data_IF_048951135897
#
_entry.id   IF_048951135897
#
_cell.length_a   1.000
_cell.length_b   1.000
_cell.length_c   1.000
_cell.angle_alpha   90.00
_cell.angle_beta   90.00
_cell.angle_gamma   90.00
#
_symmetry.space_group_name_H-M   'P 1'
#
loop_
_entity.id
_entity.type
_entity.pdbx_description
1 polymer ?
#
# COMPACT_ATOMS: atom_id res chain seq x y z
N UNK A 1 58.28 -43.02 17.68
CA UNK A 1 58.71 -43.18 18.84
C UNK A 1 59.23 -42.10 19.25
N UNK A 2 59.20 -42.13 20.80
CA UNK A 2 59.23 -40.77 21.82
C UNK A 2 58.48 -39.68 21.75
N UNK A 3 57.44 -39.51 22.73
CA UNK A 3 57.48 -39.09 24.86
C UNK A 3 57.99 -38.03 24.60
N UNK A 4 57.64 -37.45 25.53
CA UNK A 4 56.60 -37.18 26.44
C UNK A 4 56.88 -35.85 27.25
N UNK A 5 55.95 -35.14 27.78
CA UNK A 5 55.91 -34.41 28.85
C UNK A 5 56.01 -33.18 28.78
N UNK A 6 55.02 -31.52 29.09
CA UNK A 6 55.02 -31.04 30.74
C UNK A 6 54.03 -30.04 31.16
N UNK A 7 53.68 -30.68 32.06
CA UNK A 7 52.45 -29.92 32.97
C UNK A 7 53.11 -28.66 33.86
N UNK A 8 52.83 -27.46 33.35
CA UNK A 8 52.62 -26.49 34.45
C UNK A 8 51.76 -25.12 34.50
N UNK A 9 50.82 -25.46 34.76
CA UNK A 9 50.18 -23.70 36.27
C UNK A 9 50.86 -22.44 36.04
N UNK A 10 49.84 -21.61 34.94
CA UNK A 10 49.92 -20.90 35.87
C UNK A 10 48.68 -19.87 35.39
N UNK A 11 47.99 -18.75 36.15
CA UNK A 11 46.97 -18.08 36.27
C UNK A 11 47.46 -16.92 35.32
N UNK A 12 46.45 -16.31 34.84
CA UNK A 12 46.05 -14.55 35.08
C UNK A 12 44.86 -14.23 34.31
N UNK A 13 43.58 -13.47 34.85
CA UNK A 13 42.34 -12.86 34.65
C UNK A 13 42.70 -11.78 33.14
N UNK A 14 42.23 -12.37 32.15
CA UNK A 14 41.97 -10.94 31.27
C UNK A 14 40.26 -11.11 31.31
N UNK A 15 39.60 -10.15 32.07
CA UNK A 15 38.19 -9.88 31.20
C UNK A 15 38.16 -8.96 29.95
N UNK A 16 38.33 -9.62 28.84
CA UNK A 16 38.30 -8.94 27.79
C UNK A 16 37.00 -8.81 27.18
N UNK A 17 36.22 -7.35 27.58
CA UNK A 17 34.70 -6.87 27.36
C UNK A 17 34.63 -7.79 25.85
N UNK A 18 33.60 -8.70 25.40
CA UNK A 18 33.00 -8.38 24.22
C UNK A 18 32.75 -7.42 23.59
N UNK A 19 32.94 -6.38 22.93
CA UNK A 19 32.92 -5.26 22.12
C UNK A 19 32.03 -6.10 21.31
N UNK A 20 30.96 -6.23 21.01
CA UNK A 20 29.62 -6.76 19.85
C UNK A 20 29.70 -6.09 18.91
N UNK A 21 30.81 -5.82 18.10
CA UNK A 21 30.86 -5.03 17.26
C UNK A 21 29.04 -4.76 16.58
N UNK A 22 29.12 -3.78 16.10
CA UNK A 22 27.26 -3.60 15.95
C UNK A 22 27.54 -4.03 14.05
N UNK A 23 26.86 -5.53 14.12
CA UNK A 23 27.04 -6.37 12.84
C UNK A 23 25.74 -5.34 11.54
N UNK A 24 26.45 -4.77 10.57
CA UNK A 24 25.88 -4.93 9.81
C UNK A 24 24.05 -4.96 10.14
N UNK A 25 23.58 -4.14 10.05
CA UNK A 25 22.07 -4.18 10.11
C UNK A 25 21.40 -4.24 8.82
N UNK A 26 21.48 -5.23 8.08
CA UNK A 26 21.03 -5.42 7.03
C UNK A 26 19.58 -5.94 7.49
N UNK A 27 19.20 -4.39 7.55
CA UNK A 27 17.44 -4.02 7.34
C UNK A 27 16.93 -4.74 5.75
N UNK A 28 16.36 -5.72 5.87
CA UNK A 28 15.71 -5.82 4.35
C UNK A 28 15.10 -4.75 3.89
N UNK A 29 15.29 -4.64 2.58
CA UNK A 29 14.44 -3.74 1.93
C UNK A 29 12.93 -4.07 2.11
N UNK A 30 12.67 -3.01 2.82
CA UNK A 30 11.20 -2.67 3.16
C UNK A 30 10.42 -2.45 1.55
N UNK A 31 9.49 -3.96 1.57
CA UNK A 31 8.91 -3.93 0.58
C UNK A 31 8.10 -2.91 0.10
N UNK A 32 8.13 -1.52 0.09
CA UNK A 32 6.97 -0.42 0.09
C UNK A 32 7.31 0.07 -1.10
N UNK A 33 7.74 -0.62 -2.21
CA UNK A 33 8.04 -0.43 -3.54
C UNK A 33 6.83 0.63 -4.12
N UNK A 34 7.90 1.38 -4.96
CA UNK A 34 6.99 2.40 -5.97
C UNK A 34 6.25 2.18 -6.97
N UNK A 35 5.38 0.80 -6.57
CA UNK A 35 4.35 -0.09 -7.35
C UNK A 35 3.57 -0.04 -7.01
N UNK A 36 3.13 0.69 -5.86
CA UNK A 36 1.44 0.76 -5.23
C UNK A 36 0.81 1.77 -5.75
N UNK A 37 1.28 2.87 -6.51
CA UNK A 37 -0.07 3.71 -6.98
C UNK A 37 -0.72 3.25 -8.43
N UNK A 38 0.39 2.73 -8.82
CA UNK A 38 -0.47 2.97 -10.54
C UNK A 38 -0.73 1.09 -10.46
N UNK A 39 -0.15 0.32 -9.94
CA UNK A 39 -1.00 -0.99 -9.45
C UNK A 39 -2.58 -0.64 -9.13
N UNK A 40 -2.81 0.32 -8.33
CA UNK A 40 -3.51 0.44 -7.80
C UNK A 40 -4.52 1.12 -8.48
N UNK A 41 -3.95 2.31 -9.06
CA UNK A 41 -4.77 2.78 -10.56
C UNK A 41 -5.47 1.63 -11.08
N UNK A 42 -4.82 0.77 -11.78
CA UNK A 42 -5.15 -0.32 -12.92
C UNK A 42 -6.15 -0.88 -12.48
N UNK A 43 -6.32 -1.62 -10.89
CA UNK A 43 -6.80 -2.40 -10.30
C UNK A 43 -8.68 -1.78 -10.14
N UNK A 44 -8.26 -0.38 -10.05
CA UNK A 44 -9.78 0.37 -10.26
C UNK A 44 -10.28 1.07 -11.33
N UNK A 45 -9.32 0.30 -12.47
CA UNK A 45 -10.31 0.45 -13.64
C UNK A 45 -10.82 -0.54 -14.23
N UNK A 46 -10.00 -1.99 -13.86
CA UNK A 46 -10.71 -3.14 -13.86
C UNK A 46 -11.92 -3.53 -13.19
N UNK A 47 -11.90 -2.97 -12.28
CA UNK A 47 -12.95 -2.82 -10.76
C UNK A 47 -13.93 -2.67 -11.58
N UNK A 48 -14.05 -1.30 -12.33
CA UNK A 48 -15.14 -0.59 -12.99
C UNK A 48 -15.44 -1.59 -14.13
N UNK A 49 -14.76 -1.88 -15.07
CA UNK A 49 -15.04 -2.77 -15.98
C UNK A 49 -15.94 -3.58 -16.03
N UNK A 50 -16.05 -4.67 -14.66
CA UNK A 50 -16.07 -5.68 -14.48
C UNK A 50 -17.95 -5.20 -14.07
N UNK A 51 -17.54 -4.72 -13.00
CA UNK A 51 -18.99 -4.15 -12.50
C UNK A 51 -19.89 -3.53 -13.65
N UNK A 52 -19.68 -2.75 -14.35
CA UNK A 52 -20.27 -2.28 -15.86
C UNK A 52 -20.57 -3.56 -16.42
N UNK A 53 -19.71 -4.47 -16.96
CA UNK A 53 -20.31 -5.89 -17.72
C UNK A 53 -21.27 -6.44 -17.19
N UNK A 54 -21.83 -6.53 -15.71
CA UNK A 54 -22.57 -6.72 -15.19
C UNK A 54 -24.19 -6.17 -14.94
N UNK A 55 -23.92 -5.08 -15.24
CA UNK A 55 -24.57 -3.77 -15.46
C UNK A 55 -25.52 -4.31 -16.67
N UNK A 56 -26.55 -4.76 -16.96
CA UNK A 56 -27.61 -5.26 -18.68
C UNK A 56 -28.03 -3.62 -19.14
N UNK A 57 -26.53 -3.23 -19.66
CA UNK A 57 -26.48 -1.89 -20.01
C UNK A 57 -27.06 -2.06 -21.79
N UNK A 58 -27.57 -1.28 -22.27
CA UNK A 58 -28.79 -0.69 -23.19
C UNK A 58 -27.31 -0.38 -24.53
N UNK A 59 -27.56 -0.85 -25.42
CA UNK A 59 -26.73 -0.05 -26.68
C UNK A 59 -26.65 1.22 -26.29
N UNK A 60 -26.87 1.73 -25.83
CA UNK A 60 -27.36 3.38 -26.39
C UNK A 60 -26.41 3.73 -25.01
N UNK A 61 -26.61 3.27 -24.07
CA UNK A 61 -25.76 3.10 -22.49
C UNK A 61 -24.25 2.97 -22.89
N UNK A 62 -23.79 1.87 -23.88
CA UNK A 62 -22.78 1.30 -23.98
C UNK A 62 -21.61 2.70 -24.92
N UNK A 63 -22.43 2.92 -26.06
CA UNK A 63 -22.21 4.36 -26.72
C UNK A 63 -21.98 5.65 -25.62
N UNK A 64 -22.59 5.77 -25.41
CA UNK A 64 -22.64 7.04 -24.28
C UNK A 64 -21.48 7.14 -23.27
N UNK A 65 -20.84 5.64 -22.60
CA UNK A 65 -20.13 5.56 -21.86
C UNK A 65 -18.67 5.20 -22.56
N UNK A 66 -18.74 4.63 -24.11
CA UNK A 66 -17.70 4.69 -25.05
C UNK A 66 -17.23 6.44 -25.66
N UNK A 67 -17.84 7.35 -25.44
CA UNK A 67 -18.18 8.43 -25.80
C UNK A 67 -17.58 9.38 -24.51
N UNK A 68 -17.95 9.08 -23.12
CA UNK A 68 -17.13 9.88 -21.92
C UNK A 68 -15.68 9.32 -22.04
N UNK A 69 -15.10 7.77 -21.86
CA UNK A 69 -14.36 7.48 -22.11
C UNK A 69 -13.28 8.29 -22.76
N UNK A 70 -13.55 8.17 -24.07
CA UNK A 70 -12.67 9.07 -25.29
C UNK A 70 -12.99 10.65 -25.11
N UNK A 71 -14.19 11.45 -24.26
CA UNK A 71 -13.67 12.69 -23.95
C UNK A 71 -12.51 12.96 -22.59
N UNK A 72 -12.76 11.64 -21.87
CA UNK A 72 -11.92 11.50 -20.67
C UNK A 72 -10.27 10.88 -20.81
N UNK A 73 -10.02 10.21 -22.02
CA UNK A 73 -9.08 9.41 -22.23
C UNK A 73 -7.76 10.79 -22.28
N UNK A 74 -7.66 12.11 -23.17
CA UNK A 74 -6.93 12.81 -23.08
C UNK A 74 -6.39 13.32 -21.45
N UNK A 75 -7.16 13.64 -21.01
CA UNK A 75 -6.89 14.19 -19.20
C UNK A 75 -6.39 13.21 -18.76
N UNK A 76 -6.14 11.94 -18.64
CA UNK A 76 -6.14 10.48 -18.12
C UNK A 76 -4.51 10.13 -18.60
N UNK A 77 -4.13 10.07 -19.79
CA UNK A 77 -3.05 10.20 -20.46
C UNK A 77 -2.08 11.43 -19.94
N UNK A 78 -2.37 12.58 -19.50
CA UNK A 78 -1.88 14.01 -19.55
C UNK A 78 -1.32 13.93 -18.01
N UNK A 79 -2.46 13.43 -17.30
CA UNK A 79 -1.93 12.83 -15.66
C UNK A 79 -1.37 11.85 -14.97
N UNK A 80 -1.38 10.57 -16.08
CA UNK A 80 -0.35 9.49 -16.13
C UNK A 80 1.04 10.01 -16.40
N UNK A 81 1.31 10.64 -17.36
CA UNK A 81 2.68 11.08 -17.99
C UNK A 81 3.22 11.96 -16.91
N UNK A 82 2.12 13.41 -16.28
CA UNK A 82 2.48 13.65 -15.08
C UNK A 82 3.41 12.66 -13.91
N UNK A 83 2.70 11.44 -13.39
CA UNK A 83 2.85 10.79 -12.79
C UNK A 83 3.94 9.94 -12.98
N UNK A 84 4.26 9.64 -14.08
CA UNK A 84 5.29 9.43 -14.60
C UNK A 84 7.03 9.92 -14.35
N UNK A 85 6.86 11.16 -14.65
CA UNK A 85 7.39 12.05 -14.59
C UNK A 85 7.72 12.63 -12.38
N UNK A 86 6.60 12.66 -12.09
CA UNK A 86 6.66 12.77 -10.48
C UNK A 86 6.64 11.36 -9.97
N UNK A 87 7.39 10.13 -10.67
CA UNK A 87 8.03 9.12 -9.89
C UNK A 87 9.41 9.13 -8.98
N UNK A 88 9.52 9.04 -7.76
CA UNK A 88 9.98 9.06 -6.59
C UNK A 88 10.20 10.30 -6.13
N UNK A 89 9.13 11.45 -6.80
CA UNK A 89 9.09 12.84 -5.49
C UNK A 89 7.75 12.91 -5.21
N UNK A 90 7.88 13.08 -3.88
CA UNK A 90 6.59 12.91 -3.17
C UNK A 90 5.64 14.05 -3.15
N UNK A 91 6.43 15.49 -3.05
CA UNK A 91 5.87 16.10 -3.64
C UNK A 91 4.89 16.48 -4.25
N UNK A 92 5.61 15.96 -5.56
CA UNK A 92 4.46 16.34 -7.03
C UNK A 92 3.90 15.31 -6.90
N UNK A 93 4.22 14.30 -6.60
CA UNK A 93 3.22 13.27 -5.96
C UNK A 93 1.66 13.65 -4.97
N UNK A 94 2.34 14.36 -4.63
CA UNK A 94 0.83 15.19 -3.53
C UNK A 94 0.37 15.94 -4.51
N UNK A 95 0.92 17.17 -4.99
CA UNK A 95 0.38 17.67 -5.87
C UNK A 95 -0.55 17.12 -6.85
N UNK A 96 -0.56 15.76 -7.51
CA UNK A 96 -1.06 15.17 -8.57
C UNK A 96 -2.85 14.74 -7.61
N UNK A 97 -2.49 14.29 -6.11
CA UNK A 97 -3.86 14.17 -6.03
C UNK A 97 -5.13 14.67 -6.50
N UNK A 98 -5.30 15.48 -5.93
CA UNK A 98 -6.66 16.90 -6.58
C UNK A 98 -7.28 16.36 -7.73
N UNK A 99 -5.97 16.85 -8.61
CA UNK A 99 -6.28 16.31 -9.81
C UNK A 99 -6.72 14.82 -10.35
N UNK A 100 -6.03 14.05 -9.93
CA UNK A 100 -6.68 12.48 -10.09
C UNK A 100 -8.06 12.19 -9.43
N UNK A 101 -8.53 12.83 -8.38
CA UNK A 101 -9.63 13.26 -7.55
C UNK A 101 -10.65 13.83 -8.35
N UNK A 102 -10.09 14.89 -9.14
CA UNK A 102 -11.36 15.49 -9.88
C UNK A 102 -11.23 14.99 -11.09
N UNK A 103 -10.68 14.32 -11.65
CA UNK A 103 -10.83 13.41 -12.62
C UNK A 103 -11.96 12.21 -12.58
N UNK A 104 -11.58 11.57 -11.26
CA UNK A 104 -11.95 10.55 -11.26
C UNK A 104 -13.89 10.95 -10.39
N UNK A 105 -14.44 11.81 -10.48
CA UNK A 105 -15.47 12.72 -10.05
C UNK A 105 -15.80 13.20 -11.15
N UNK A 106 -15.40 13.53 -11.92
CA UNK A 106 -15.58 13.96 -13.35
C UNK A 106 -16.50 12.98 -14.19
N UNK A 107 -15.55 11.52 -14.15
CA UNK A 107 -15.95 10.47 -15.03
C UNK A 107 -16.83 9.74 -14.07
N UNK A 108 -17.57 9.84 -12.57
CA UNK A 108 -18.25 8.99 -12.20
C UNK A 108 -19.64 9.93 -11.95
N UNK A 109 -19.42 11.09 -12.13
CA UNK A 109 -20.69 11.87 -12.45
C UNK A 109 -21.37 11.96 -14.00
N UNK A 110 -20.47 11.99 -15.20
CA UNK A 110 -20.80 11.19 -16.33
C UNK A 110 -21.42 10.09 -16.23
N UNK A 111 -20.71 9.29 -15.95
CA UNK A 111 -21.62 7.88 -15.58
C UNK A 111 -22.74 7.61 -14.87
N UNK A 112 -23.40 8.05 -13.81
CA UNK A 112 -24.41 8.87 -13.18
C UNK A 112 -25.34 8.88 -14.02
N UNK A 113 -24.96 10.03 -14.71
CA UNK A 113 -26.16 10.64 -15.66
C UNK A 113 -26.33 9.19 -17.35
N UNK A 114 -25.49 8.55 -17.29
CA UNK A 114 -26.21 7.54 -18.23
C UNK A 114 -26.78 6.47 -18.21
N UNK A 115 -26.49 5.96 -16.49
CA UNK A 115 -27.10 5.12 -15.66
C UNK A 115 -28.31 5.39 -15.46
N UNK A 116 -29.53 4.06 -15.43
CA UNK A 116 -30.57 3.88 -15.19
C UNK A 116 -30.86 4.11 -13.41
N UNK A 117 -31.69 4.69 -12.17
CA UNK A 117 -31.56 4.37 -10.95
C UNK A 117 -31.54 3.26 -10.59
N UNK A 118 -32.08 2.64 -11.07
CA UNK A 118 -31.31 1.17 -10.62
C UNK A 118 -30.29 0.19 -11.18
N UNK A 119 -29.89 0.91 -12.17
CA UNK A 119 -28.44 0.94 -11.84
C UNK A 119 -27.18 1.61 -11.60
N UNK A 120 -27.69 2.67 -11.14
CA UNK A 120 -26.65 3.44 -9.94
C UNK A 120 -26.62 2.92 -8.65
N UNK A 121 -27.95 2.70 -8.53
CA UNK A 121 -27.91 1.30 -7.26
C UNK A 121 -27.06 0.04 -7.34
N UNK A 122 -27.06 -0.42 -7.78
CA UNK A 122 -26.59 -1.27 -8.17
C UNK A 122 -24.71 -1.57 -8.71
N UNK A 123 -24.55 -0.40 -9.39
CA UNK A 123 -23.05 -0.38 -9.30
C UNK A 123 -22.33 0.62 -7.82
N UNK A 124 -23.37 1.35 -7.66
CA UNK A 124 -22.77 1.97 -5.71
C UNK A 124 -22.68 0.45 -4.99
N UNK A 125 -23.93 -0.25 -4.83
CA UNK A 125 -23.55 -1.14 -4.27
C UNK A 125 -22.62 -2.78 -4.57
N UNK A 126 -22.25 -2.81 -5.91
CA UNK A 126 -21.06 -3.61 -6.10
C UNK A 126 -19.68 -2.95 -5.48
N UNK A 127 -20.04 -1.69 -6.09
CA UNK A 127 -18.69 -1.00 -5.53
C UNK A 127 -18.25 -1.25 -3.87
N UNK A 128 -18.90 -0.60 -3.40
CA UNK A 128 -19.24 -0.90 -1.84
C UNK A 128 -18.98 -2.19 -1.18
N UNK A 129 -19.44 -3.32 -2.36
CA UNK A 129 -19.15 -4.80 -1.83
C UNK A 129 -17.79 -5.43 -2.09
N UNK A 130 -17.44 -4.59 -3.51
CA UNK A 130 -15.67 -5.02 -3.97
C UNK A 130 -15.12 -4.30 -2.64
N UNK A 131 -15.18 -3.07 -2.45
CA UNK A 131 -13.99 -2.50 -1.17
C UNK A 131 -14.29 -3.35 0.28
N UNK A 132 -15.19 -4.09 0.21
CA UNK A 132 -15.46 -4.91 1.52
C UNK A 132 -14.44 -5.91 1.28
N UNK A 133 -14.15 -6.39 0.11
CA UNK A 133 -13.17 -7.80 -0.24
C UNK A 133 -12.75 -7.43 -0.88
N UNK A 134 -12.39 -6.03 -0.94
CA UNK A 134 -10.82 -5.81 -1.04
C UNK A 134 -10.27 -5.00 -0.25
N UNK A 135 -9.84 -5.59 1.23
CA UNK A 135 -9.68 -3.85 2.29
C UNK A 135 -8.38 -3.37 1.88
N UNK A 136 -7.91 -2.23 1.90
CA UNK A 136 -6.80 -1.46 1.47
C UNK A 136 -5.87 -2.49 2.34
N UNK A 137 -4.53 -2.74 1.14
CA UNK A 137 -3.48 -3.07 2.28
C UNK A 137 -2.79 -1.76 2.89
N UNK A 138 -3.09 -1.95 4.24
CA UNK A 138 -2.63 -0.90 5.19
C UNK A 138 -3.52 0.21 5.30
N UNK A 139 -4.91 -0.03 5.46
CA UNK A 139 -6.38 0.46 5.79
C UNK A 139 -6.45 -0.27 6.99
N UNK A 140 -5.64 -0.72 8.24
CA UNK A 140 -6.27 -1.28 9.44
C UNK A 140 -6.88 -0.40 10.22
N UNK A 141 -8.07 -0.22 10.11
CA UNK A 141 -8.25 0.15 11.91
C UNK A 141 -8.15 -0.79 12.77
N UNK A 142 -6.96 -0.22 13.73
CA UNK A 142 -6.14 -1.27 14.34
C UNK A 142 -4.95 -0.98 14.87
N UNK A 143 -4.99 0.54 14.88
CA UNK A 143 -3.30 0.82 16.03
C UNK A 143 -3.93 0.57 17.48
N UNK A 144 -4.41 -0.09 17.70
CA UNK A 144 -4.71 -0.83 19.25
C UNK A 144 -4.53 -2.11 19.39
N UNK A 145 -3.89 -2.15 20.90
CA UNK A 145 -3.56 -3.43 21.08
C UNK A 145 -1.91 -4.04 20.45
N UNK A 146 -1.18 -3.16 20.59
CA UNK A 146 -0.08 -4.24 21.01
C UNK A 146 0.11 -4.91 22.18
N UNK A 147 -0.10 -6.27 22.32
CA UNK A 147 -0.09 -7.11 23.20
C UNK A 147 1.15 -6.90 24.44
N UNK A 148 0.86 -6.24 26.03
CA UNK A 148 1.94 -6.27 26.31
C UNK A 148 2.80 -8.00 26.27
N UNK A 149 4.41 -7.73 25.55
CA UNK A 149 4.40 -9.14 25.89
C UNK A 149 4.69 -9.86 27.21
N UNK A 150 4.10 -11.33 27.85
CA UNK A 150 5.06 -11.50 28.75
C UNK A 150 6.15 -11.60 28.91
N UNK A 151 6.87 -10.69 29.53
CA UNK A 151 8.16 -10.84 29.75
C UNK A 151 8.90 -9.98 30.15
N UNK A 152 9.04 -9.35 31.65
CA UNK A 152 9.93 -8.09 32.16
C UNK A 152 9.78 -8.16 33.48
N UNK A 153 10.07 -9.05 34.42
CA UNK A 153 10.45 -8.99 35.80
C UNK A 153 12.08 -8.33 36.01
N UNK A 154 12.13 -7.60 36.79
CA UNK A 154 13.42 -6.72 37.41
C UNK A 154 13.35 -5.55 37.02
N UNK A 155 13.48 -4.73 37.76
CA UNK A 155 13.88 -4.64 39.28
C UNK A 155 13.81 -3.39 40.06
N UNK A 156 14.22 -2.87 41.05
CA UNK A 156 13.81 -1.89 42.34
C UNK A 156 14.38 -0.52 42.20
N UNK A 157 13.50 0.24 43.25
CA UNK A 157 14.73 1.35 43.26
C UNK A 157 14.51 2.77 42.77
N UNK A 158 13.78 3.80 43.53
CA UNK A 158 14.23 4.25 44.89
C UNK A 158 13.48 5.40 44.90
N UNK A 159 12.54 5.47 46.38
CA UNK A 159 12.60 6.86 47.04
C UNK A 159 13.74 7.62 47.40
N UNK A 160 13.40 8.95 47.10
CA UNK A 160 13.19 10.22 48.51
C UNK A 160 12.49 11.44 47.79
#
# INVERSE_FOLDING_TARGET
>A
MKRLLILSLLAVSTASLLAQAPGPKAGAPGQGGAGGHGEKMNRMGQMEKEILSKLNLTADQKKQIAALQKQLKPKREALMAQMKDAKGDRTKMQALRPQFQALRKEHEEGLMKILTPAQQKQFKDAIAQWMKDHPRPGGGAGGGGGRPGPGGAGGPGGGN
#
